data_IF_470998272865
#
_entry.id   IF_470998272865
#
_cell.length_a   1.000
_cell.length_b   1.000
_cell.length_c   1.000
_cell.angle_alpha   90.00
_cell.angle_beta   90.00
_cell.angle_gamma   90.00
#
_symmetry.space_group_name_H-M   'P 1'
#
loop_
_entity.id
_entity.type
_entity.pdbx_description
1 polymer ?
#
# COMPACT_ATOMS: atom_id res chain seq x y z
N UNK A 1 23.02 6.93 10.71
CA UNK A 1 22.00 6.99 10.36
C UNK A 1 21.28 7.61 11.40
N UNK A 2 20.60 8.65 10.94
CA UNK A 2 19.86 9.66 12.24
C UNK A 2 18.78 9.22 12.71
N UNK A 3 18.39 8.41 13.67
CA UNK A 3 17.80 8.12 14.66
C UNK A 3 16.90 9.63 15.48
N UNK A 4 17.23 10.63 14.79
CA UNK A 4 15.86 11.58 15.52
C UNK A 4 15.68 12.30 14.52
N UNK A 5 15.72 12.28 13.14
CA UNK A 5 14.94 12.11 12.34
C UNK A 5 13.70 12.09 11.69
N UNK A 6 13.19 12.08 12.93
CA UNK A 6 11.17 12.20 12.92
C UNK A 6 10.64 13.13 13.65
N UNK A 7 9.43 13.82 12.69
CA UNK A 7 8.57 14.50 13.68
C UNK A 7 7.08 14.51 13.03
N UNK A 8 6.62 15.12 13.52
CA UNK A 8 5.09 15.08 13.34
C UNK A 8 4.98 16.54 13.06
N UNK A 9 4.37 16.84 11.82
CA UNK A 9 3.41 17.87 11.79
C UNK A 9 2.63 18.44 11.77
N UNK A 10 2.15 18.94 13.13
CA UNK A 10 0.38 18.63 13.38
C UNK A 10 -0.04 20.36 13.09
N UNK A 11 0.86 21.01 12.11
CA UNK A 11 0.57 22.69 12.20
C UNK A 11 0.12 22.69 10.79
N UNK A 12 0.51 21.59 9.73
CA UNK A 12 0.20 21.67 8.60
C UNK A 12 -1.44 21.39 8.54
N UNK A 13 -2.13 22.22 8.10
CA UNK A 13 -3.47 22.39 7.51
C UNK A 13 -4.52 20.81 6.59
N UNK A 14 -5.15 20.74 6.79
CA UNK A 14 -6.23 19.56 5.75
C UNK A 14 -5.90 19.74 4.88
N UNK A 15 -6.40 21.37 4.36
CA UNK A 15 -6.79 22.10 3.11
C UNK A 15 -5.51 21.82 2.56
N UNK A 16 -4.38 22.64 2.95
CA UNK A 16 -2.97 22.76 2.60
C UNK A 16 -1.75 21.50 2.19
N UNK A 17 -2.39 20.30 2.91
CA UNK A 17 -2.10 19.29 2.37
C UNK A 17 -3.08 18.44 1.24
N UNK A 18 -4.75 18.43 1.57
CA UNK A 18 -5.59 18.39 0.36
C UNK A 18 -5.19 19.09 -1.00
N UNK A 19 -5.00 20.22 -0.88
CA UNK A 19 -4.29 20.90 -2.08
C UNK A 19 -3.18 21.11 -2.81
N UNK A 20 -2.11 20.41 -2.04
CA UNK A 20 -0.67 19.95 -2.60
C UNK A 20 -0.37 18.53 -3.02
N UNK A 21 -1.55 17.77 -2.38
CA UNK A 21 -1.62 16.36 -2.72
C UNK A 21 -2.63 16.68 -4.18
N UNK A 22 -3.39 17.24 -4.12
CA UNK A 22 -4.39 17.34 -5.70
C UNK A 22 -3.53 17.95 -6.58
N UNK A 23 -3.19 19.03 -6.52
CA UNK A 23 -2.15 19.68 -7.28
C UNK A 23 -1.39 19.10 -8.19
N UNK A 24 -0.21 18.15 -7.19
CA UNK A 24 0.65 17.02 -7.86
C UNK A 24 -0.21 15.70 -8.48
N UNK A 25 -1.10 15.29 -8.14
CA UNK A 25 -2.44 14.31 -8.98
C UNK A 25 -3.09 14.56 -9.92
N UNK A 26 -2.64 16.10 -10.30
CA UNK A 26 -3.17 16.62 -12.00
C UNK A 26 -2.31 16.19 -12.30
N UNK A 27 -0.75 16.04 -12.33
CA UNK A 27 0.30 15.63 -13.40
C UNK A 27 0.13 13.72 -13.91
N UNK A 28 -1.04 13.52 -13.07
CA UNK A 28 -0.76 11.58 -13.12
C UNK A 28 -2.21 11.29 -14.09
N UNK A 29 -2.11 11.02 -14.98
CA UNK A 29 -3.12 10.93 -16.31
C UNK A 29 -4.11 9.19 -15.19
N UNK A 30 -4.93 9.07 -15.63
CA UNK A 30 -5.79 7.82 -14.77
C UNK A 30 -6.19 7.05 -15.89
N UNK A 31 -5.94 6.14 -15.92
CA UNK A 31 -6.08 4.95 -17.12
C UNK A 31 -7.79 4.21 -16.82
N UNK A 32 -8.35 4.69 -15.64
CA UNK A 32 -9.70 3.68 -15.50
C UNK A 32 -10.54 4.74 -14.74
N UNK A 33 -11.79 4.44 -15.32
CA UNK A 33 -12.86 5.35 -14.36
C UNK A 33 -13.10 5.15 -13.25
N UNK A 34 -13.57 5.55 -12.53
CA UNK A 34 -14.06 5.18 -11.16
C UNK A 34 -15.59 4.22 -11.01
N UNK A 35 -16.41 4.49 -12.20
CA UNK A 35 -17.55 3.75 -12.93
C UNK A 35 -16.78 2.15 -13.45
N UNK A 36 -15.55 1.94 -14.23
CA UNK A 36 -15.21 0.83 -13.94
C UNK A 36 -14.63 0.08 -12.94
N UNK A 37 -14.23 0.58 -11.59
CA UNK A 37 -13.68 0.16 -10.53
C UNK A 37 -15.08 -0.20 -9.91
N UNK A 38 -16.35 0.51 -10.14
CA UNK A 38 -17.46 -0.56 -9.35
C UNK A 38 -17.87 -1.71 -10.00
N UNK A 39 -17.57 -1.67 -11.98
CA UNK A 39 -17.93 -2.64 -11.97
C UNK A 39 -17.00 -4.49 -11.63
N UNK A 40 -15.80 -3.74 -11.29
CA UNK A 40 -14.96 -4.86 -10.91
C UNK A 40 -15.72 -5.36 -9.33
N UNK A 41 -15.62 -4.32 -8.30
CA UNK A 41 -16.22 -4.81 -7.16
C UNK A 41 -18.04 -5.03 -7.10
N UNK A 42 -18.20 -4.80 -8.03
CA UNK A 42 -19.80 -5.17 -8.15
C UNK A 42 -19.92 -6.58 -8.61
N UNK A 43 -18.46 -7.40 -9.55
CA UNK A 43 -18.07 -8.52 -9.75
C UNK A 43 -17.41 -9.35 -8.80
N UNK A 44 -16.57 -9.04 -7.90
CA UNK A 44 -16.37 -9.50 -6.67
C UNK A 44 -17.26 -9.65 -5.42
N UNK A 45 -17.88 -9.18 -5.60
CA UNK A 45 -19.26 -9.19 -4.47
C UNK A 45 -20.27 -10.54 -4.99
N UNK A 46 -19.76 -11.18 -6.03
CA UNK A 46 -20.75 -12.18 -6.32
C UNK A 46 -20.29 -13.20 -4.94
N UNK A 47 -20.62 -13.37 -3.65
CA UNK A 47 -20.22 -14.30 -2.85
C UNK A 47 -20.23 -16.21 -2.99
N UNK A 48 -20.81 -16.26 -3.90
CA UNK A 48 -20.99 -17.94 -4.70
C UNK A 48 -19.97 -17.94 -4.97
N UNK A 49 -18.97 -17.03 -5.51
CA UNK A 49 -17.96 -16.99 -6.70
C UNK A 49 -16.86 -16.73 -6.34
N UNK A 50 -16.47 -15.78 -5.43
CA UNK A 50 -15.19 -15.10 -4.74
C UNK A 50 -15.60 -15.31 -3.69
N UNK A 51 -14.42 -15.04 -2.45
CA UNK A 51 -14.19 -15.25 -1.26
C UNK A 51 -13.27 -14.05 -1.09
N UNK A 52 -13.68 -12.69 -1.04
CA UNK A 52 -12.62 -11.73 -0.72
C UNK A 52 -11.96 -11.58 0.88
N UNK A 53 -11.06 -10.89 0.74
CA UNK A 53 -10.65 -10.66 1.90
C UNK A 53 -9.12 -9.66 2.56
N UNK A 54 -8.94 -9.40 3.23
CA UNK A 54 -7.83 -8.71 3.82
C UNK A 54 -6.56 -9.46 3.96
N UNK A 55 -5.72 -8.87 3.54
CA UNK A 55 -4.12 -9.74 4.11
C UNK A 55 -4.10 -10.37 5.53
N UNK A 56 -4.51 -9.78 6.29
CA UNK A 56 -4.34 -10.67 8.00
C UNK A 56 -5.42 -11.69 7.79
N UNK A 57 -6.27 -11.94 6.80
CA UNK A 57 -7.15 -12.91 6.82
C UNK A 57 -6.42 -13.83 5.95
N UNK A 58 -6.21 -13.27 4.32
CA UNK A 58 -5.51 -14.42 3.50
C UNK A 58 -4.27 -14.91 4.07
N UNK A 59 -3.36 -14.73 4.61
CA UNK A 59 -2.30 -14.70 4.82
C UNK A 59 -2.53 -16.80 5.33
N UNK A 60 -3.04 -16.76 6.01
CA UNK A 60 -3.69 -18.06 6.83
C UNK A 60 -4.37 -19.11 5.85
N UNK A 61 -5.46 -18.35 5.46
CA UNK A 61 -6.63 -18.38 4.68
C UNK A 61 -6.43 -20.21 3.97
N UNK A 62 -6.90 -21.12 3.76
CA UNK A 62 -6.80 -22.38 2.66
C UNK A 62 -7.39 -21.76 1.52
N UNK A 63 -7.52 -22.55 0.15
CA UNK A 63 -8.26 -22.25 -0.56
C UNK A 63 -9.24 -22.98 -0.17
N UNK A 64 -10.31 -21.69 -0.91
CA UNK A 64 -11.69 -22.36 -0.74
C UNK A 64 -12.07 -23.02 -2.10
N UNK A 65 -12.13 -24.47 -2.10
CA UNK A 65 -12.35 -25.68 -3.27
C UNK A 65 -14.21 -24.81 -4.54
N UNK A 66 -14.93 -23.95 -3.83
CA UNK A 66 -15.91 -23.67 -4.19
C UNK A 66 -15.47 -22.13 -4.93
N UNK A 67 -14.85 -21.67 -4.39
CA UNK A 67 -15.03 -20.20 -4.73
C UNK A 67 -13.22 -19.74 -5.22
N UNK A 68 -12.87 -18.93 -5.94
CA UNK A 68 -12.06 -18.57 -5.76
C UNK A 68 -11.85 -17.79 -4.74
N UNK A 69 -10.31 -17.64 -4.15
CA UNK A 69 -10.00 -17.04 -2.78
C UNK A 69 -9.09 -15.73 -2.66
N UNK A 70 -9.92 -14.47 -2.64
CA UNK A 70 -9.02 -13.10 -3.09
C UNK A 70 -8.42 -12.19 -1.91
N UNK A 71 -7.13 -12.11 -1.98
CA UNK A 71 -6.56 -11.10 -1.50
C UNK A 71 -6.62 -9.58 -2.35
N UNK A 72 -7.57 -9.08 -1.73
CA UNK A 72 -7.82 -7.17 -2.36
C UNK A 72 -6.58 -6.40 -1.74
N UNK A 73 -5.86 -6.00 -2.69
CA UNK A 73 -4.93 -5.27 -2.00
C UNK A 73 -4.52 -3.87 -3.03
N UNK A 74 -4.58 -2.67 -2.13
CA UNK A 74 -4.33 -1.72 -2.52
C UNK A 74 -3.11 -0.69 -1.79
N UNK A 75 -2.49 -0.27 -3.08
CA UNK A 75 -0.81 0.49 -2.67
C UNK A 75 -1.50 2.03 -2.88
N UNK A 76 -1.37 2.64 -1.82
CA UNK A 76 -1.60 4.23 -1.84
C UNK A 76 -0.44 4.94 -1.75
N UNK A 77 -0.40 4.69 -3.43
CA UNK A 77 0.97 5.08 -4.01
C UNK A 77 0.97 7.26 -3.48
N UNK A 78 0.04 7.36 -3.98
CA UNK A 78 -0.09 8.88 -4.43
C UNK A 78 -1.23 9.30 -4.02
N UNK A 79 -2.78 8.81 -4.19
CA UNK A 79 -4.30 9.12 -3.85
C UNK A 79 -4.98 8.50 -2.88
N UNK A 80 -5.39 9.18 -1.57
CA UNK A 80 -5.87 8.94 -0.16
C UNK A 80 -7.15 9.03 -0.45
N UNK A 81 -7.55 10.33 -0.89
CA UNK A 81 -9.37 10.50 -1.39
C UNK A 81 -9.59 9.18 -2.03
N UNK A 82 -9.02 9.21 -3.18
CA UNK A 82 -9.53 8.23 -4.03
C UNK A 82 -9.73 6.45 -3.32
N UNK A 83 -8.37 6.28 -2.58
CA UNK A 83 -8.89 5.35 -1.69
C UNK A 83 -9.54 4.71 -0.73
N UNK A 84 -9.99 6.48 -0.22
CA UNK A 84 -11.14 6.50 0.59
C UNK A 84 -12.30 5.69 -0.06
N UNK A 85 -12.76 6.44 -1.26
CA UNK A 85 -13.95 6.47 -1.84
C UNK A 85 -14.07 4.78 -2.42
N UNK A 86 -12.65 4.17 -2.52
CA UNK A 86 -12.75 2.83 -2.92
C UNK A 86 -12.91 1.61 -1.69
N UNK A 87 -12.94 2.40 -0.61
CA UNK A 87 -12.78 1.68 0.61
C UNK A 87 -14.54 1.92 1.20
N UNK A 88 -15.18 3.16 0.76
CA UNK A 88 -16.89 2.90 0.66
C UNK A 88 -17.44 2.02 -0.52
N UNK A 89 -17.05 2.11 -1.40
CA UNK A 89 -17.61 0.98 -2.49
C UNK A 89 -17.68 -0.18 -2.13
N UNK A 90 -16.06 -0.43 -1.55
CA UNK A 90 -16.25 -2.11 -1.46
C UNK A 90 -17.13 -2.06 -0.10
N UNK A 91 -16.80 -1.44 1.49
CA UNK A 91 -17.66 -1.67 2.61
C UNK A 91 -19.08 -1.83 1.90
N UNK A 92 -19.84 -0.81 1.11
CA UNK A 92 -21.43 -1.01 1.17
C UNK A 92 -21.50 -2.38 0.31
N UNK A 93 -20.54 -3.22 -0.33
CA UNK A 93 -20.92 -4.45 -1.03
C UNK A 93 -20.08 -5.37 -0.07
N UNK A 94 -19.72 -5.17 1.18
CA UNK A 94 -19.78 -6.50 2.39
C UNK A 94 -18.15 -6.66 2.13
N UNK A 95 -17.34 -5.95 1.18
CA UNK A 95 -16.00 -6.21 0.92
C UNK A 95 -14.95 -5.75 1.49
N UNK A 96 -13.83 -6.74 2.24
CA UNK A 96 -12.91 -5.94 2.96
C UNK A 96 -11.45 -6.23 2.09
N UNK A 97 -10.59 -5.02 1.82
CA UNK A 97 -9.74 -5.37 1.46
C UNK A 97 -8.18 -4.55 2.83
N UNK A 98 -7.16 -4.92 1.95
CA UNK A 98 -5.98 -4.16 2.85
C UNK A 98 -5.43 -3.06 1.77
N UNK A 99 -5.21 -1.91 2.27
CA UNK A 99 -4.78 -0.64 2.37
C UNK A 99 -3.48 -0.10 2.75
N UNK A 100 -2.19 -0.62 1.25
CA UNK A 100 -0.63 -0.03 1.94
C UNK A 100 -0.86 1.45 2.24
N UNK A 101 -0.30 2.30 3.24
CA UNK A 101 0.21 3.44 3.13
C UNK A 101 1.66 3.96 2.86
N UNK A 102 2.15 4.49 1.87
CA UNK A 102 3.39 4.94 1.77
C UNK A 102 3.62 5.74 2.36
N UNK A 103 4.87 5.64 3.44
CA UNK A 103 5.83 6.78 4.18
C UNK A 103 6.08 8.23 3.12
N UNK A 104 6.46 7.65 2.21
CA UNK A 104 7.61 8.28 1.17
C UNK A 104 6.44 9.14 0.41
N UNK A 105 5.18 9.11 0.53
CA UNK A 105 4.16 9.32 -0.38
C UNK A 105 4.08 11.30 -0.24
N UNK A 106 3.82 11.61 -0.71
CA UNK A 106 3.27 13.25 -0.89
C UNK A 106 2.28 13.85 0.20
N UNK A 107 1.16 13.04 -0.28
CA UNK A 107 0.15 13.12 0.94
C UNK A 107 0.39 12.43 2.57
N UNK A 108 1.60 11.93 2.91
CA UNK A 108 1.96 11.38 3.92
C UNK A 108 2.89 12.06 4.82
N UNK A 109 4.14 12.71 4.24
CA UNK A 109 4.77 13.30 4.95
C UNK A 109 5.83 13.93 3.81
N UNK A 110 6.77 15.03 4.66
CA UNK A 110 7.72 15.86 4.00
C UNK A 110 8.92 15.70 4.27
N UNK A 111 10.32 15.12 4.03
CA UNK A 111 11.66 15.63 3.98
C UNK A 111 12.02 17.25 3.88
N UNK A 112 12.63 17.74 5.19
CA UNK A 112 12.41 18.93 5.20
C UNK A 112 13.66 19.09 6.41
N UNK A 113 14.83 20.37 5.99
CA UNK A 113 15.95 20.09 7.43
C UNK A 113 16.34 19.08 7.21
N UNK A 114 16.99 18.21 6.89
CA UNK A 114 17.20 16.81 7.27
C UNK A 114 16.38 15.86 8.30
N UNK A 115 14.84 16.16 8.44
CA UNK A 115 14.05 15.77 9.13
C UNK A 115 12.76 15.11 8.49
N UNK A 116 12.28 14.50 8.74
CA UNK A 116 10.99 13.60 8.07
C UNK A 116 9.97 14.35 9.36
N UNK A 117 8.77 14.89 8.19
CA UNK A 117 7.75 15.25 9.49
C UNK A 117 6.72 14.81 8.60
N UNK A 118 6.17 13.88 9.34
CA UNK A 118 4.47 13.34 9.34
C UNK A 118 3.23 14.06 9.08
N UNK A 119 2.49 14.23 8.40
CA UNK A 119 1.29 14.88 7.73
C UNK A 119 -0.14 14.38 9.00
N UNK A 120 0.02 14.90 10.44
CA UNK A 120 -1.15 14.13 10.84
C UNK A 120 -2.82 14.78 10.85
N UNK A 121 -2.37 15.54 10.03
CA UNK A 121 -3.90 16.18 9.40
C UNK A 121 -4.98 15.13 7.92
N UNK A 122 -4.12 14.13 7.89
CA UNK A 122 -4.46 12.99 7.03
C UNK A 122 -5.00 11.82 7.65
N UNK A 123 -4.82 12.01 8.99
CA UNK A 123 -4.87 10.01 9.96
C UNK A 123 -6.61 9.90 9.90
N UNK A 124 -7.42 11.09 9.85
CA UNK A 124 -8.52 10.72 9.70
C UNK A 124 -8.82 9.63 8.70
N UNK A 125 -8.39 9.87 7.37
CA UNK A 125 -8.29 8.72 6.23
C UNK A 125 -8.01 7.52 6.22
N UNK A 126 -7.08 7.36 7.48
CA UNK A 126 -6.47 5.80 7.35
C UNK A 126 -7.49 5.24 8.36
N UNK A 127 -7.98 5.94 9.50
CA UNK A 127 -8.92 5.19 10.46
C UNK A 127 -10.28 5.62 10.06
N UNK A 128 -11.09 6.56 9.16
CA UNK A 128 -11.99 6.15 8.27
C UNK A 128 -12.27 4.67 7.64
N UNK A 129 -10.73 4.46 7.02
CA UNK A 129 -10.68 3.25 5.93
C UNK A 129 -10.58 1.91 7.16
N UNK A 130 -10.25 2.11 7.78
CA UNK A 130 -10.19 1.36 9.19
C UNK A 130 -11.14 0.88 10.02
N UNK A 131 -12.51 1.89 10.01
CA UNK A 131 -13.56 2.10 10.59
C UNK A 131 -14.58 1.47 9.36
N UNK A 132 -14.24 0.88 7.97
CA UNK A 132 -15.52 0.65 7.08
C UNK A 132 -15.01 -0.52 7.17
N UNK A 133 -14.07 -1.21 8.21
CA UNK A 133 -14.16 -2.87 7.95
C UNK A 133 -12.59 -3.14 7.21
N UNK A 134 -12.06 -2.36 6.78
CA UNK A 134 -11.37 -2.52 5.89
C UNK A 134 -9.46 -2.46 6.77
N UNK A 135 -8.24 -3.43 5.97
CA UNK A 135 -6.10 -3.44 6.91
C UNK A 135 -5.85 -2.04 6.59
N UNK A 136 -5.58 -1.22 7.47
CA UNK A 136 -4.19 -0.57 7.08
C UNK A 136 -2.65 -1.54 7.28
N UNK A 137 -1.91 -1.35 6.03
CA UNK A 137 -0.69 -1.80 6.05
C UNK A 137 0.04 -0.88 5.76
N UNK A 138 1.22 -1.04 5.74
CA UNK A 138 2.66 -0.64 5.41
C UNK A 138 3.05 -0.66 4.49
N UNK A 139 3.19 0.73 3.52
CA UNK A 139 3.86 0.77 2.30
C UNK A 139 4.93 0.39 2.43
N UNK A 140 6.17 -0.33 2.49
CA UNK A 140 7.91 -0.38 2.64
C UNK A 140 8.16 0.50 1.87
N UNK A 141 8.67 1.73 1.94
CA UNK A 141 10.04 2.10 1.62
C UNK A 141 11.52 2.59 1.62
N UNK A 142 11.66 1.40 3.03
CA UNK A 142 12.79 1.81 3.87
C UNK A 142 14.39 2.17 3.28
N UNK A 143 14.39 1.41 1.70
CA UNK A 143 15.36 1.76 0.70
C UNK A 143 15.48 2.57 0.33
N UNK A 144 14.54 3.79 0.27
CA UNK A 144 14.05 5.17 -0.18
C UNK A 144 14.79 6.14 0.90
N UNK A 145 14.26 5.67 2.03
CA UNK A 145 14.21 6.60 3.41
C UNK A 145 15.96 6.15 3.64
N UNK A 146 16.61 5.09 3.60
CA UNK A 146 18.21 4.69 3.83
C UNK A 146 18.97 5.42 2.80
N UNK A 147 18.90 5.34 1.95
CA UNK A 147 19.30 5.54 0.26
C UNK A 147 19.68 7.60 0.67
N UNK A 148 18.79 7.86 0.32
CA UNK A 148 18.10 9.10 -0.15
C UNK A 148 18.28 10.23 1.19
N UNK A 149 17.74 9.83 1.97
CA UNK A 149 17.87 10.39 3.32
C UNK A 149 18.57 10.39 4.79
N UNK A 150 19.45 9.28 4.39
CA UNK A 150 20.39 8.71 5.43
C UNK A 150 19.31 8.07 6.88
N UNK A 151 18.45 7.64 7.13
CA UNK A 151 17.41 7.61 7.94
C UNK A 151 17.62 6.23 8.45
N UNK A 152 17.73 5.73 9.36
CA UNK A 152 17.92 4.23 9.99
C UNK A 152 16.58 3.87 9.71
N UNK A 153 16.24 2.53 8.80
CA UNK A 153 15.29 1.93 8.82
C UNK A 153 14.00 1.40 9.72
N UNK A 154 15.03 0.99 10.62
CA UNK A 154 14.46 -0.10 12.31
C UNK A 154 14.06 1.13 13.06
N UNK A 155 15.01 2.17 13.21
CA UNK A 155 14.25 3.48 14.14
C UNK A 155 12.60 3.94 13.45
N UNK A 156 12.56 4.16 12.55
CA UNK A 156 11.74 4.72 11.57
C UNK A 156 10.17 3.68 11.51
N UNK A 157 10.91 2.67 10.46
CA UNK A 157 9.55 1.87 11.27
C UNK A 157 8.84 1.54 12.27
N UNK A 158 9.57 1.52 13.67
CA UNK A 158 9.26 1.22 14.70
C UNK A 158 8.38 2.53 14.99
N UNK A 159 9.04 3.75 14.87
CA UNK A 159 8.20 5.27 15.36
C UNK A 159 7.13 5.32 14.75
N UNK A 160 7.24 4.95 13.15
CA UNK A 160 5.60 4.64 12.90
C UNK A 160 4.89 3.76 13.18
N UNK A 161 5.13 2.73 13.29
CA UNK A 161 4.17 1.70 14.29
C UNK A 161 3.60 2.11 15.37
N UNK A 162 4.75 2.82 16.30
CA UNK A 162 4.21 3.33 17.50
C UNK A 162 2.94 4.34 16.89
N UNK A 163 3.31 5.20 16.15
CA UNK A 163 2.23 6.36 15.36
C UNK A 163 1.13 5.57 15.00
N UNK A 164 1.19 4.63 14.62
CA UNK A 164 -0.31 4.22 13.96
C UNK A 164 -0.94 3.64 14.85
N UNK A 165 -0.20 2.91 16.40
CA UNK A 165 -0.97 2.76 17.07
C UNK A 165 -1.62 3.67 18.21
N UNK A 166 -1.01 4.91 18.71
CA UNK A 166 -1.22 6.38 19.52
C UNK A 166 -2.48 6.53 18.45
N UNK A 167 -2.87 6.52 16.82
CA UNK A 167 -3.82 6.99 16.34
C UNK A 167 -5.03 5.70 16.61
N UNK A 168 -4.82 4.78 17.05
CA UNK A 168 -6.29 3.67 17.32
C UNK A 168 -5.80 2.43 15.94
N UNK A 169 -4.79 2.44 15.20
CA UNK A 169 -4.45 1.64 14.10
C UNK A 169 -3.97 0.67 14.17
N UNK A 170 -3.98 -0.96 14.03
CA UNK A 170 -3.32 -1.96 14.66
C UNK A 170 -2.59 -2.17 13.06
N UNK A 171 -1.47 -2.00 12.67
CA UNK A 171 -0.73 -2.52 12.01
C UNK A 171 -0.17 -3.98 11.96
N UNK A 172 -0.73 -5.04 11.25
CA UNK A 172 0.01 -6.12 10.82
C UNK A 172 0.63 -6.66 9.63
N UNK A 173 0.63 -6.20 8.61
CA UNK A 173 1.17 -6.69 7.18
C UNK A 173 2.38 -5.18 7.28
N UNK A 174 2.96 -5.49 5.96
CA UNK A 174 3.79 -4.67 5.38
C UNK A 174 3.90 -5.37 3.45
N UNK A 175 4.28 -4.24 2.98
CA UNK A 175 4.44 -4.48 1.74
C UNK A 175 5.41 -3.30 1.29
N UNK A 176 6.36 -4.23 0.13
CA UNK A 176 7.68 -3.74 -0.34
C UNK A 176 7.17 -2.94 -1.86
N UNK A 177 7.39 -1.31 -1.49
CA UNK A 177 7.20 -0.43 -2.47
C UNK A 177 8.13 -0.40 -3.94
N UNK A 178 7.57 -0.24 -5.09
CA UNK A 178 8.62 -0.29 -6.43
C UNK A 178 9.07 1.22 -5.98
N UNK A 179 10.30 0.90 -6.14
CA UNK A 179 11.22 2.07 -6.03
C UNK A 179 11.89 2.77 -7.66
N UNK A 180 12.94 4.27 -7.59
CA UNK A 180 13.28 4.21 -8.21
C UNK A 180 15.01 3.18 -8.65
N UNK A 181 15.21 2.98 -6.73
CA UNK A 181 15.93 2.05 -7.05
C UNK A 181 16.28 0.52 -7.68
N UNK A 182 14.97 0.35 -7.95
CA UNK A 182 15.05 -0.77 -9.18
C UNK A 182 15.60 -0.63 -10.33
N UNK A 183 15.66 0.27 -10.69
CA UNK A 183 16.57 0.41 -11.96
C UNK A 183 17.99 0.55 -11.82
N UNK A 184 18.86 0.64 -10.52
CA UNK A 184 19.91 0.44 -10.08
C UNK A 184 19.97 -1.14 -9.69
N UNK A 185 19.23 -2.15 -9.42
CA UNK A 185 19.14 -3.83 -9.35
C UNK A 185 19.14 -3.29 -8.15
N UNK A 186 17.97 -2.35 -6.95
CA UNK A 186 18.26 -2.72 -5.64
C UNK A 186 16.69 -2.74 -5.58
N UNK A 187 16.17 -3.05 -4.55
CA UNK A 187 14.47 -3.39 -4.18
C UNK A 187 14.02 -3.33 -2.89
N UNK A 188 12.92 -3.00 -2.67
CA UNK A 188 12.52 -3.05 -0.87
C UNK A 188 12.30 -4.08 -0.08
N UNK A 189 12.23 -5.18 -0.82
CA UNK A 189 11.69 -6.34 -0.32
C UNK A 189 13.31 -6.79 0.39
N UNK A 190 14.43 -6.41 -0.26
CA UNK A 190 15.75 -6.77 0.38
C UNK A 190 15.76 -5.91 1.63
N UNK A 191 15.31 -5.25 2.42
CA UNK A 191 15.42 -4.98 3.39
C UNK A 191 15.00 -6.06 4.45
N UNK A 192 14.34 -6.90 4.31
CA UNK A 192 13.72 -8.05 4.86
C UNK A 192 14.73 -9.24 4.68
N UNK A 193 15.41 -9.94 5.71
CA UNK A 193 15.94 -10.80 5.86
C UNK A 193 15.30 -12.36 5.13
N UNK A 194 14.21 -12.49 5.21
CA UNK A 194 12.59 -13.06 5.09
C UNK A 194 13.26 -13.62 3.36
N UNK A 195 13.59 -12.22 2.28
CA UNK A 195 14.09 -12.58 1.37
C UNK A 195 15.01 -13.31 0.75
N UNK A 196 16.35 -13.68 1.55
CA UNK A 196 17.19 -14.55 1.54
C UNK A 196 17.90 -13.52 0.69
N UNK A 197 17.81 -12.17 1.20
CA UNK A 197 19.07 -11.46 0.14
C UNK A 197 19.32 -11.02 1.40
N UNK A 198 21.17 -10.17 2.15
CA UNK A 198 22.23 -9.74 2.40
C UNK A 198 22.88 -9.53 2.09
N UNK A 199 23.47 -8.18 1.95
CA UNK A 199 24.75 -7.33 1.59
C UNK A 199 24.89 -6.18 1.80
N UNK A 200 25.80 -5.15 1.12
CA UNK A 200 26.20 -4.28 1.04
C UNK A 200 25.45 -3.52 -0.46
N UNK A 201 25.38 -2.30 -0.37
CA UNK A 201 25.45 -1.19 -1.46
C UNK A 201 26.00 -0.08 -1.32
N UNK A 202 26.64 0.74 -2.57
CA UNK A 202 27.48 1.90 -2.63
C UNK A 202 26.10 2.76 -2.66
N UNK A 203 26.22 4.16 -2.31
CA UNK A 203 24.83 5.53 -2.78
C UNK A 203 25.51 5.99 -2.26
N UNK A 204 26.06 7.56 -3.43
CA UNK A 204 26.36 9.13 -2.77
C UNK A 204 27.95 8.64 -1.73
N UNK A 205 28.44 7.82 -2.59
CA UNK A 205 30.25 7.37 -2.02
C UNK A 205 30.06 6.97 -0.60
N UNK A 206 28.82 6.26 0.00
CA UNK A 206 28.30 6.02 1.68
C UNK A 206 28.00 4.29 1.42
N UNK A 207 28.24 3.58 2.01
CA UNK A 207 28.02 2.30 2.18
C UNK A 207 27.05 2.01 2.88
N UNK A 208 25.91 1.14 2.78
CA UNK A 208 24.72 0.61 3.22
C UNK A 208 24.25 -0.81 3.78
N UNK A 209 23.94 -1.12 4.60
CA UNK A 209 23.62 -2.80 4.23
C UNK A 209 22.29 -2.90 4.27
N UNK A 210 21.79 -3.92 3.84
CA UNK A 210 20.39 -4.78 3.79
C UNK A 210 19.81 -5.50 3.70
N UNK A 211 18.90 -6.50 4.03
CA UNK A 211 18.81 -8.14 4.90
C UNK A 211 19.10 -7.92 5.84
N UNK A 212 18.32 -7.14 6.82
CA UNK A 212 19.36 -7.51 8.22
C UNK A 212 17.67 -7.22 9.37
N UNK A 213 16.87 -6.94 8.75
CA UNK A 213 15.43 -6.56 9.42
C UNK A 213 14.43 -7.58 9.23
N UNK A 214 14.04 -8.05 10.03
CA UNK A 214 13.07 -9.39 9.79
C UNK A 214 11.83 -8.61 10.21
N UNK A 215 10.46 -8.76 9.37
CA UNK A 215 9.18 -8.33 10.05
C UNK A 215 8.58 -8.91 11.74
N UNK A 216 9.23 -10.47 12.29
CA UNK A 216 8.76 -10.24 12.94
C UNK A 216 9.23 -9.24 14.30
N UNK A 217 10.55 -9.13 14.22
CA UNK A 217 10.56 -7.73 14.86
C UNK A 217 9.62 -6.51 14.69
N UNK A 218 9.04 -5.90 13.51
CA UNK A 218 7.89 -5.13 13.85
C UNK A 218 6.19 -5.95 14.00
N UNK A 219 6.65 -7.28 14.30
CA UNK A 219 5.37 -7.69 14.86
C UNK A 219 4.26 -7.74 12.92
N UNK A 220 5.38 -7.51 12.22
CA UNK A 220 4.21 -7.81 10.76
C UNK A 220 4.02 -9.97 10.85
N UNK A 221 2.91 -10.08 10.06
CA UNK A 221 2.50 -11.33 10.07
C UNK A 221 2.84 -11.81 8.82
N UNK A 222 2.62 -11.09 7.44
CA UNK A 222 3.05 -11.35 6.39
C UNK A 222 3.62 -10.15 5.49
N UNK A 223 4.19 -10.15 4.47
CA UNK A 223 4.42 -9.03 3.09
C UNK A 223 4.03 -9.83 2.09
N UNK A 224 3.20 -9.58 1.29
CA UNK A 224 2.46 -9.21 -0.12
C UNK A 224 3.83 -10.29 -0.97
N UNK A 225 4.55 -10.11 -1.02
CA UNK A 225 5.60 -10.77 -1.95
C UNK A 225 5.92 -12.06 -1.63
N UNK A 226 6.41 -11.99 -0.30
CA UNK A 226 6.22 -13.22 0.19
C UNK A 226 5.70 -14.73 0.14
N UNK A 227 4.19 -13.77 0.44
CA UNK A 227 3.10 -14.63 0.40
C UNK A 227 3.07 -15.13 -1.29
N UNK A 228 2.68 -14.57 -2.22
CA UNK A 228 2.81 -14.53 -3.51
C UNK A 228 4.00 -15.85 -4.08
N UNK A 229 5.26 -15.43 -3.04
CA UNK A 229 6.15 -16.69 -3.24
C UNK A 229 6.10 -17.74 -2.80
N UNK A 230 5.75 -17.96 -1.48
CA UNK A 230 5.77 -19.47 -0.48
C UNK A 230 4.13 -20.04 -0.56
N UNK A 231 3.29 -18.97 -0.88
CA UNK A 231 2.00 -19.30 -0.87
C UNK A 231 1.43 -20.35 -2.22
N UNK A 232 2.18 -19.74 -3.23
CA UNK A 232 1.27 -20.11 -4.36
C UNK A 232 0.24 -19.68 -5.01
N UNK A 233 -0.03 -18.25 -4.64
CA UNK A 233 -1.04 -17.37 -5.54
C UNK A 233 -0.89 -17.63 -6.75
N UNK A 234 -1.63 -18.68 -7.33
CA UNK A 234 -1.56 -19.11 -8.34
C UNK A 234 -1.95 -18.13 -9.53
N UNK A 235 -2.87 -16.75 -9.00
CA UNK A 235 -2.70 -15.74 -9.83
C UNK A 235 -2.51 -14.10 -9.03
N UNK A 236 -1.64 -13.69 -10.23
CA UNK A 236 -1.69 -12.34 -9.58
C UNK A 236 -1.95 -11.24 -10.44
N UNK A 237 -3.11 -10.51 -10.37
CA UNK A 237 -3.76 -9.18 -11.09
C UNK A 237 -3.44 -8.03 -10.90
N UNK A 238 -2.74 -7.23 -11.73
CA UNK A 238 -2.85 -5.69 -11.02
C UNK A 238 -2.79 -4.99 -12.28
N UNK A 239 -3.40 -3.66 -12.02
CA UNK A 239 -3.47 -2.28 -12.36
C UNK A 239 -2.54 -1.58 -12.91
N UNK A 240 -1.46 -2.46 -12.75
CA UNK A 240 -0.25 -1.48 -13.54
C UNK A 240 -0.19 -1.81 -15.17
N UNK A 241 -0.09 -0.41 -15.84
CA UNK A 241 -0.26 -0.14 -17.04
C UNK A 241 -1.52 0.01 -18.10
N UNK A 242 -1.79 0.20 -19.22
CA UNK A 242 -2.45 1.03 -20.05
C UNK A 242 -3.41 0.13 -20.16
N UNK A 243 -4.49 0.42 -20.35
CA UNK A 243 -6.02 -0.45 -19.99
C UNK A 243 -5.81 -1.36 -19.31
N UNK A 244 -5.50 -1.79 -17.85
CA UNK A 244 -5.05 -2.95 -17.15
C UNK A 244 -6.28 -3.02 -16.37
N UNK A 245 -6.90 -2.17 -16.46
CA UNK A 245 -8.28 -2.44 -15.23
C UNK A 245 -9.08 -3.03 -16.46
N UNK A 246 -9.61 -3.28 -17.17
CA UNK A 246 -10.79 -3.52 -18.25
C UNK A 246 -10.23 -5.08 -18.16
N UNK A 247 -8.80 -5.36 -18.10
CA UNK A 247 -8.15 -6.65 -18.31
C UNK A 247 -8.35 -7.43 -16.94
N UNK A 248 -8.26 -6.54 -15.90
CA UNK A 248 -8.44 -7.26 -14.33
C UNK A 248 -9.95 -7.95 -14.32
N UNK A 249 -10.95 -6.91 -14.91
CA UNK A 249 -12.13 -7.70 -14.56
C UNK A 249 -12.42 -8.82 -15.52
N UNK A 250 -11.77 -8.69 -16.66
CA UNK A 250 -11.47 -9.84 -17.61
C UNK A 250 -10.92 -10.85 -17.05
N UNK A 251 -9.93 -10.99 -16.54
CA UNK A 251 -9.25 -11.96 -16.08
C UNK A 251 -9.49 -12.68 -15.02
N UNK A 252 -10.11 -11.92 -14.08
CA UNK A 252 -10.40 -12.09 -12.29
C UNK A 252 -11.62 -13.31 -12.78
N UNK A 253 -12.60 -13.17 -13.74
CA UNK A 253 -13.62 -13.67 -14.12
C UNK A 253 -13.04 -15.11 -15.06
N UNK A 254 -12.05 -14.94 -15.24
CA UNK A 254 -11.66 -16.46 -15.96
C UNK A 254 -10.52 -17.47 -14.96
N UNK A 255 -10.35 -16.99 -14.07
CA UNK A 255 -9.84 -17.49 -12.68
C UNK A 255 -11.03 -19.01 -12.06
N UNK A 256 -10.41 -20.30 -12.10
CA UNK A 256 -11.56 -21.10 -11.87
C UNK A 256 -11.43 -21.36 -9.70
N UNK A 257 -12.54 -21.68 -9.39
CA UNK A 257 -12.67 -22.27 -8.09
C UNK A 257 -11.54 -22.44 -7.29
N UNK A 258 -11.13 -22.72 -6.31
CA UNK A 258 -10.10 -23.50 -6.12
C UNK A 258 -8.61 -22.77 -6.11
N UNK A 259 -8.45 -21.83 -6.30
CA UNK A 259 -7.56 -21.24 -6.78
C UNK A 259 -7.52 -19.92 -6.20
N UNK A 260 -6.04 -19.22 -5.45
CA UNK A 260 -5.97 -18.16 -4.78
C UNK A 260 -5.35 -17.15 -5.48
N UNK A 261 -6.11 -15.99 -5.60
CA UNK A 261 -5.68 -14.64 -6.67
C UNK A 261 -5.30 -13.90 -5.33
N UNK A 262 -4.02 -12.99 -5.79
CA UNK A 262 -4.03 -11.43 -5.64
C UNK A 262 -4.27 -10.63 -6.56
N UNK A 263 -5.10 -9.46 -5.99
CA UNK A 263 -5.56 -8.64 -7.07
C UNK A 263 -4.98 -6.99 -6.16
N UNK A 264 -4.10 -6.12 -6.74
CA UNK A 264 -3.35 -5.64 -6.88
C UNK A 264 -3.98 -3.99 -7.80
N UNK A 265 -4.02 -3.11 -6.63
CA UNK A 265 -5.14 -2.12 -7.19
C UNK A 265 -4.24 -0.73 -6.62
N UNK A 266 -4.14 0.66 -7.41
CA UNK A 266 -3.66 1.67 -6.92
C UNK A 266 -4.90 2.62 -7.11
N UNK A 267 -5.07 3.23 -6.05
CA UNK A 267 -6.28 4.34 -6.12
C UNK A 267 -5.76 5.51 -7.06
N UNK A 268 -4.90 5.64 -7.31
CA UNK A 268 -4.21 6.87 -8.79
C UNK A 268 -5.08 6.55 -10.25
N UNK A 269 -4.92 4.76 -10.45
CA UNK A 269 -5.31 4.53 -11.72
C UNK A 269 -7.25 4.43 -11.97
N UNK A 270 -7.61 5.16 -10.90
CA UNK A 270 -9.15 4.76 -10.90
C UNK A 270 -9.81 5.73 -10.65
N UNK A 271 -9.32 6.95 -10.38
CA UNK A 271 -9.55 8.59 -10.49
C UNK A 271 -10.42 8.69 -11.08
N UNK A 272 -11.55 9.70 -11.41
CA UNK A 272 -12.29 10.24 -12.67
C UNK A 272 -11.43 11.50 -13.18
N UNK A 273 -11.42 11.39 -14.30
CA UNK A 273 -10.63 12.72 -14.89
C UNK A 273 -10.93 13.86 -14.81
N UNK A 274 -12.09 14.42 -14.56
CA UNK A 274 -12.86 15.57 -14.45
C UNK A 274 -12.73 16.01 -13.13
N UNK A 275 -12.63 15.26 -12.15
CA UNK A 275 -12.91 16.30 -10.62
C UNK A 275 -11.45 16.75 -10.21
N UNK A 276 -11.72 18.11 -9.90
CA UNK A 276 -10.18 18.99 -8.73
C UNK A 276 -11.26 19.11 -7.50
N UNK A 277 -12.26 17.86 -7.40
CA UNK A 277 -13.03 18.06 -5.70
C UNK A 277 -12.56 17.32 -4.74
N UNK A 278 -11.46 17.68 -4.15
CA UNK A 278 -10.58 17.25 -3.30
C UNK A 278 -10.80 18.43 -2.12
N UNK A 279 -12.11 18.50 -2.05
CA UNK A 279 -11.93 19.77 -1.07
C UNK A 279 -14.06 20.70 -0.52
N UNK A 280 -14.76 19.44 -0.91
CA UNK A 280 -16.57 19.99 -0.45
C UNK A 280 -16.52 18.88 0.72
#
# INVERSE_FOLDING_TARGET
MNTEAFAIDRETSFDRCAARTGTWLQDFPSHNSFADYLRLVDELADVSRYRVMPGKEFYNAPADPERVTVFLRHDIDHDPFTALRMAHAESERGLHGTYYVLPTGVYYGIFRDGKYYRYACMDWIYRAIESLGHEIGVHNDLLTLMLEYDIDPASFQTRELRYYREIGISVCGACSHGSRFNALGLNNTWMYSEFGRKGTCTYAGKEYRYGELTLAQFGFLYEPYLLARNMRAEHRLSDIGPDRGREVLSHIKDIAPGCKCMLLMHPIHWKDQTRTDYGQ
#
